data_IF_844832007405
#
_entry.id   IF_844832007405
#
_cell.length_a   1.000
_cell.length_b   1.000
_cell.length_c   1.000
_cell.angle_alpha   90.00
_cell.angle_beta   90.00
_cell.angle_gamma   90.00
#
_symmetry.space_group_name_H-M   'P 1'
#
loop_
_entity.id
_entity.type
_entity.pdbx_description
1 polymer ?
#
# COMPACT_ATOMS: atom_id res chain seq x y z
N UNK A 1 -8.93 13.52 24.83
CA UNK A 1 -8.27 14.90 25.15
C UNK A 1 -6.84 14.14 26.19
N UNK A 2 -7.15 13.53 27.04
CA UNK A 2 -5.63 13.20 28.14
C UNK A 2 -4.83 11.82 27.22
N UNK A 3 -5.39 11.14 26.15
CA UNK A 3 -4.18 10.43 25.19
C UNK A 3 -3.30 11.07 24.28
N UNK A 4 -3.28 12.40 23.93
CA UNK A 4 -2.51 13.29 23.42
C UNK A 4 -1.09 13.36 23.93
N UNK A 5 -1.48 13.39 25.65
CA UNK A 5 -0.06 13.54 26.84
C UNK A 5 0.49 12.34 27.00
N UNK A 6 -0.25 11.50 26.51
CA UNK A 6 1.03 9.47 26.83
C UNK A 6 1.99 9.72 25.71
N UNK A 7 3.12 9.65 25.88
CA UNK A 7 4.24 9.61 24.89
C UNK A 7 4.18 7.51 23.97
N UNK A 8 2.92 7.55 23.97
CA UNK A 8 2.26 6.28 23.52
C UNK A 8 1.14 6.67 22.37
N UNK A 9 1.39 6.41 20.89
CA UNK A 9 0.73 5.88 20.02
C UNK A 9 -0.87 5.84 20.25
N UNK A 10 -1.94 6.48 20.28
CA UNK A 10 -3.32 6.56 20.66
C UNK A 10 -4.02 5.33 19.58
N UNK A 11 -4.26 4.38 19.87
CA UNK A 11 -4.44 2.84 19.10
C UNK A 11 -5.98 3.10 18.17
N UNK A 12 -5.90 2.66 16.79
CA UNK A 12 -6.25 2.80 15.74
C UNK A 12 -8.13 2.67 16.20
N UNK A 13 -8.20 1.73 16.95
CA UNK A 13 -9.56 1.11 17.67
C UNK A 13 -10.26 2.11 18.23
N UNK A 14 -9.57 3.06 18.97
CA UNK A 14 -9.87 4.31 20.00
C UNK A 14 -10.16 5.45 18.55
N UNK A 15 -9.12 6.32 18.10
CA UNK A 15 -9.24 7.08 17.13
C UNK A 15 -10.21 7.18 16.09
N UNK A 16 -10.39 5.71 15.31
CA UNK A 16 -11.30 5.83 14.58
C UNK A 16 -12.58 5.51 15.14
N UNK A 17 -13.12 4.99 16.49
CA UNK A 17 -14.31 4.81 16.84
C UNK A 17 -15.16 5.49 16.61
N UNK A 18 -15.20 7.08 16.73
CA UNK A 18 -16.65 8.10 15.94
C UNK A 18 -16.60 7.99 14.59
N UNK A 19 -15.71 7.94 13.89
CA UNK A 19 -15.63 7.78 12.22
C UNK A 19 -16.41 6.46 12.15
N UNK A 20 -15.77 5.31 12.61
CA UNK A 20 -16.93 4.06 12.19
C UNK A 20 -18.16 4.11 12.76
N UNK A 21 -18.59 4.82 13.48
CA UNK A 21 -20.11 4.86 14.23
C UNK A 21 -20.61 5.94 13.50
N UNK A 22 -20.55 7.37 12.87
CA UNK A 22 -20.65 8.01 12.04
C UNK A 22 -20.82 7.36 10.22
N UNK A 23 -19.93 6.30 9.76
CA UNK A 23 -19.89 5.58 8.62
C UNK A 23 -21.30 4.21 8.69
N UNK A 24 -21.35 4.05 9.96
CA UNK A 24 -22.66 2.94 10.50
C UNK A 24 -23.85 3.77 9.93
N UNK A 25 -23.54 5.04 10.58
CA UNK A 25 -25.15 5.80 9.90
C UNK A 25 -25.47 6.10 8.48
N UNK A 26 -24.55 6.27 8.21
CA UNK A 26 -24.94 6.77 6.63
C UNK A 26 -24.72 5.15 5.69
N UNK A 27 -24.11 4.19 6.47
CA UNK A 27 -24.12 3.10 5.83
C UNK A 27 -25.34 2.97 5.72
N UNK A 28 -26.64 3.40 6.55
CA UNK A 28 -28.05 2.73 6.73
C UNK A 28 -28.83 3.86 5.84
N UNK A 29 -28.19 4.81 5.82
CA UNK A 29 -29.10 5.91 4.62
C UNK A 29 -29.33 7.14 5.65
N UNK A 30 -29.08 8.19 4.87
CA UNK A 30 -29.82 9.28 5.52
C UNK A 30 -30.35 9.98 4.84
N UNK A 31 -31.60 11.06 5.05
CA UNK A 31 -32.29 11.55 4.32
C UNK A 31 -31.79 12.84 4.02
N UNK A 32 -31.43 13.77 3.54
CA UNK A 32 -30.70 14.93 3.14
C UNK A 32 -31.54 15.62 2.28
N UNK A 33 -31.69 17.40 2.31
CA UNK A 33 -32.35 17.93 1.35
C UNK A 33 -31.13 18.94 0.90
N UNK A 34 -31.37 19.08 -0.45
CA UNK A 34 -30.59 20.02 -1.31
C UNK A 34 -31.39 21.56 -0.85
N UNK A 35 -30.56 22.68 -0.72
CA UNK A 35 -30.97 24.16 -1.17
C UNK A 35 -32.45 24.31 -1.91
N UNK A 36 -32.41 23.66 -2.95
CA UNK A 36 -33.40 23.61 -3.72
C UNK A 36 -34.88 23.14 -3.47
N UNK A 37 -34.74 21.92 -1.93
CA UNK A 37 -35.49 21.31 -1.30
C UNK A 37 -35.96 19.84 -2.22
N UNK A 38 -34.72 19.06 -3.23
CA UNK A 38 -34.57 17.79 -3.28
C UNK A 38 -34.49 17.14 -2.35
N UNK A 39 -35.49 16.40 -2.02
CA UNK A 39 -35.02 15.08 -1.05
C UNK A 39 -34.11 13.94 -1.83
N UNK A 40 -33.28 13.39 -1.00
CA UNK A 40 -32.49 12.36 -1.80
C UNK A 40 -31.89 11.69 -0.06
N UNK A 41 -31.69 10.00 -0.52
CA UNK A 41 -30.93 9.73 0.43
C UNK A 41 -29.25 9.03 0.17
N UNK A 42 -28.80 9.64 1.15
CA UNK A 42 -27.36 9.72 0.87
C UNK A 42 -26.80 8.52 1.92
N UNK A 43 -26.20 7.55 1.04
CA UNK A 43 -25.70 6.28 1.78
C UNK A 43 -23.64 6.35 0.90
N UNK A 44 -22.95 6.86 2.38
CA UNK A 44 -21.64 6.38 2.22
C UNK A 44 -21.00 5.15 2.87
N UNK A 45 -19.81 4.62 2.14
CA UNK A 45 -19.09 3.71 2.32
C UNK A 45 -17.63 3.63 2.07
N UNK A 46 -16.54 2.96 3.09
CA UNK A 46 -15.36 3.24 2.94
C UNK A 46 -15.30 1.64 1.76
N UNK A 47 -14.52 2.02 0.59
CA UNK A 47 -14.34 1.32 -0.66
C UNK A 47 -13.31 0.60 -0.23
N UNK A 48 -11.58 1.11 -0.09
CA UNK A 48 -10.27 1.02 -0.49
C UNK A 48 -9.40 1.69 0.99
N UNK A 49 -8.74 0.53 1.79
CA UNK A 49 -7.78 1.03 2.69
C UNK A 49 -6.55 1.28 2.57
N UNK A 50 -5.80 2.51 2.27
CA UNK A 50 -4.49 2.61 1.78
C UNK A 50 -3.87 3.06 3.18
N UNK A 51 -2.78 2.12 3.61
CA UNK A 51 -1.94 2.34 4.56
C UNK A 51 -0.83 1.64 4.99
N UNK A 52 0.33 1.97 4.80
CA UNK A 52 2.05 1.29 4.65
C UNK A 52 1.70 0.08 5.78
N UNK A 53 2.43 -0.15 5.57
CA UNK A 53 3.27 -1.74 6.29
C UNK A 53 3.08 -1.28 8.03
N UNK A 54 3.72 -0.67 8.97
CA UNK A 54 3.48 -0.35 9.95
C UNK A 54 2.05 -0.02 10.77
N UNK A 55 1.34 0.94 10.00
CA UNK A 55 0.21 1.47 10.58
C UNK A 55 -1.06 0.80 10.09
N UNK A 56 -0.64 -0.46 8.89
CA UNK A 56 -1.84 -1.45 8.88
C UNK A 56 -1.83 -2.53 10.52
N UNK A 57 -0.31 -2.57 10.57
CA UNK A 57 -0.19 -3.90 11.79
C UNK A 57 -1.39 -3.41 13.06
N UNK A 58 -1.31 -2.18 13.28
CA UNK A 58 -2.13 -1.55 14.42
C UNK A 58 -3.51 -1.70 13.76
N UNK A 59 -3.83 -1.25 12.88
CA UNK A 59 -5.14 -0.98 12.40
C UNK A 59 -6.00 -2.55 12.25
N UNK A 60 -4.71 -3.42 11.60
CA UNK A 60 -5.53 -4.96 11.63
C UNK A 60 -5.09 -5.43 13.05
N UNK A 61 -4.81 -5.00 13.92
CA UNK A 61 -4.27 -5.36 14.92
C UNK A 61 -3.94 -6.88 14.88
N UNK A 62 -2.67 -6.86 14.07
CA UNK A 62 -1.43 -7.84 13.56
C UNK A 62 -0.60 -7.71 14.36
N UNK A 63 0.73 -8.79 14.05
CA UNK A 63 1.95 -8.68 14.57
C UNK A 63 2.72 -7.62 13.27
N UNK A 64 3.82 -7.47 14.04
CA UNK A 64 4.43 -5.98 12.85
C UNK A 64 5.27 -6.92 11.79
N UNK A 65 6.08 -5.82 11.04
CA UNK A 65 7.01 -6.51 9.92
C UNK A 65 7.91 -7.00 10.78
N UNK A 66 8.73 -7.31 11.55
CA UNK A 66 9.40 -8.16 12.60
C UNK A 66 8.84 -9.42 12.87
N UNK A 67 7.77 -9.60 12.54
CA UNK A 67 6.89 -10.77 13.13
C UNK A 67 7.31 -11.97 11.81
N UNK A 68 7.32 -12.98 12.08
CA UNK A 68 7.05 -14.13 11.18
C UNK A 68 5.98 -14.16 10.26
N UNK A 69 4.70 -14.25 11.50
CA UNK A 69 3.24 -14.28 10.56
C UNK A 69 2.99 -12.94 10.76
N UNK A 70 3.66 -12.69 9.23
CA UNK A 70 3.09 -10.95 9.38
C UNK A 70 2.30 -10.34 7.77
N UNK A 71 1.93 -11.38 7.19
CA UNK A 71 1.36 -10.83 6.03
C UNK A 71 -0.22 -10.88 5.84
N UNK A 72 -0.55 -9.95 5.77
CA UNK A 72 -2.17 -9.44 5.61
C UNK A 72 -2.90 -10.34 4.73
N UNK A 73 -1.78 -10.46 3.59
CA UNK A 73 -3.10 -11.25 2.38
C UNK A 73 -3.10 -12.92 2.47
N UNK A 74 -1.96 -13.60 3.04
CA UNK A 74 -1.26 -15.22 2.73
C UNK A 74 -1.10 -15.36 4.57
N UNK A 75 -1.19 -16.65 4.74
CA UNK A 75 -1.16 -17.21 6.00
C UNK A 75 0.43 -18.06 6.05
N UNK A 76 1.76 -17.70 4.71
CA UNK A 76 2.75 -17.74 4.93
C UNK A 76 3.57 -17.06 6.07
N UNK A 77 4.37 -18.30 7.00
CA UNK A 77 5.09 -17.80 7.97
C UNK A 77 6.38 -17.59 7.39
N UNK A 78 6.84 -16.09 7.37
CA UNK A 78 8.38 -16.17 6.94
C UNK A 78 9.59 -16.56 8.27
N UNK A 79 10.55 -16.58 7.99
CA UNK A 79 11.44 -17.41 8.77
C UNK A 79 12.93 -16.16 9.01
N UNK A 80 13.36 -16.02 10.56
CA UNK A 80 14.48 -15.08 10.98
C UNK A 80 16.07 -15.81 10.56
N UNK A 81 16.30 -14.62 9.69
CA UNK A 81 17.52 -14.96 9.23
C UNK A 81 18.47 -13.55 9.26
N UNK A 82 19.33 -13.54 10.16
CA UNK A 82 20.13 -12.17 10.44
C UNK A 82 19.11 -11.15 10.79
N UNK A 83 18.53 -11.37 12.08
CA UNK A 83 17.30 -10.65 12.90
C UNK A 83 16.41 -10.22 11.65
N UNK A 84 16.03 -10.20 10.56
CA UNK A 84 15.29 -10.34 9.60
C UNK A 84 14.62 -11.34 9.17
N UNK A 85 12.81 -10.61 9.06
CA UNK A 85 12.04 -12.08 8.88
C UNK A 85 11.90 -11.88 7.29
N UNK A 86 12.51 -12.82 6.77
CA UNK A 86 12.35 -13.76 5.34
C UNK A 86 11.22 -14.59 4.47
N UNK A 87 10.98 -14.11 3.61
CA UNK A 87 9.60 -14.95 3.02
C UNK A 87 10.32 -15.16 1.62
N UNK A 88 10.67 -16.66 1.82
CA UNK A 88 11.53 -17.23 0.59
C UNK A 88 10.08 -17.32 -0.57
N UNK A 89 10.81 -17.74 -1.44
CA UNK A 89 9.88 -17.85 -2.90
C UNK A 89 9.84 -19.54 -2.82
N UNK A 90 8.54 -19.86 -2.70
CA UNK A 90 8.14 -21.31 -2.89
C UNK A 90 7.35 -21.76 -1.05
N UNK A 91 6.53 -22.90 -1.33
CA UNK A 91 5.73 -23.04 -0.33
C UNK A 91 4.44 -23.12 -0.49
N UNK A 92 2.92 -23.69 0.32
CA UNK A 92 1.57 -22.85 -0.15
C UNK A 92 1.44 -21.73 0.22
N UNK A 93 1.34 -21.26 -0.56
CA UNK A 93 0.93 -19.46 -0.44
C UNK A 93 -0.87 -19.58 -0.22
N UNK A 94 -1.58 -19.98 1.05
CA UNK A 94 -2.74 -20.15 1.41
C UNK A 94 -2.99 -18.62 1.56
N UNK A 95 -4.04 -17.85 0.46
CA UNK A 95 -4.60 -16.59 1.10
C UNK A 95 -5.51 -17.02 1.73
N UNK A 96 -5.36 -15.81 2.82
CA UNK A 96 -6.35 -16.07 3.54
C UNK A 96 -7.59 -15.48 3.10
N UNK A 97 -8.77 -16.10 3.56
CA UNK A 97 -10.24 -16.13 3.83
C UNK A 97 -10.68 -15.14 4.58
N UNK A 98 -11.98 -14.72 4.15
CA UNK A 98 -12.59 -13.61 5.08
C UNK A 98 -13.35 -14.41 6.23
N UNK A 99 -14.34 -15.09 5.51
CA UNK A 99 -15.15 -15.98 6.26
C UNK A 99 -14.35 -16.88 7.29
N UNK A 100 -13.01 -17.26 7.06
CA UNK A 100 -12.18 -17.73 8.07
C UNK A 100 -11.32 -16.77 9.39
N UNK A 101 -11.37 -15.95 8.75
CA UNK A 101 -11.14 -14.89 9.54
C UNK A 101 -12.11 -14.27 10.75
N UNK A 102 -13.84 -13.94 10.22
CA UNK A 102 -15.03 -14.07 10.60
C UNK A 102 -14.73 -15.13 11.34
N UNK A 103 -14.89 -16.43 11.39
CA UNK A 103 -14.96 -17.61 12.53
C UNK A 103 -14.21 -17.07 13.60
N UNK A 104 -12.50 -17.40 13.07
CA UNK A 104 -11.86 -16.99 14.18
C UNK A 104 -11.60 -15.62 15.27
N UNK A 105 -12.53 -14.71 14.60
CA UNK A 105 -12.69 -13.82 15.36
C UNK A 105 -14.00 -13.70 16.44
N UNK A 106 -14.91 -14.45 16.06
CA UNK A 106 -16.32 -15.29 16.78
C UNK A 106 -15.69 -16.00 18.12
N UNK A 107 -14.51 -16.95 18.03
CA UNK A 107 -13.65 -17.61 19.21
C UNK A 107 -13.31 -16.67 20.14
N UNK A 108 -12.36 -15.73 19.43
CA UNK A 108 -11.88 -14.36 20.17
C UNK A 108 -12.63 -13.72 21.15
N UNK A 109 -13.94 -13.54 20.61
CA UNK A 109 -14.88 -12.83 20.90
C UNK A 109 -15.24 -13.43 22.48
N UNK A 110 -15.69 -14.88 22.27
CA UNK A 110 -15.88 -15.76 23.32
C UNK A 110 -14.69 -16.22 24.18
N UNK A 111 -13.44 -15.86 23.81
CA UNK A 111 -12.40 -15.70 24.76
C UNK A 111 -12.32 -17.68 24.12
N UNK A 112 -12.12 -17.78 23.77
CA UNK A 112 -11.71 -19.16 23.36
C UNK A 112 -10.67 -19.15 22.80
N UNK A 113 -10.06 -18.61 22.24
CA UNK A 113 -8.59 -18.27 21.45
C UNK A 113 -8.26 -16.85 22.11
N UNK A 114 -6.81 -16.55 21.67
CA UNK A 114 -6.28 -15.41 22.02
C UNK A 114 -5.46 -14.47 21.00
N UNK A 115 -5.39 -15.48 19.79
CA UNK A 115 -4.70 -15.02 18.53
C UNK A 115 -4.79 -16.14 17.54
N UNK A 116 -4.58 -15.81 15.91
CA UNK A 116 -4.49 -16.72 15.13
C UNK A 116 -3.87 -16.08 13.72
N UNK A 117 -3.27 -16.96 13.78
CA UNK A 117 -2.04 -16.73 11.95
C UNK A 117 -2.03 -15.14 11.98
N UNK A 118 -1.26 -14.67 13.41
CA UNK A 118 -0.70 -13.25 13.64
C UNK A 118 -1.26 -12.29 13.81
N UNK A 119 -2.91 -12.20 13.79
CA UNK A 119 -3.58 -11.44 14.33
C UNK A 119 -3.79 -11.53 15.80
N UNK A 120 -3.86 -10.47 16.58
CA UNK A 120 -3.96 -10.60 17.94
C UNK A 120 -5.15 -9.57 18.58
N UNK A 121 -5.69 -9.13 17.69
CA UNK A 121 -6.71 -8.54 18.26
C UNK A 121 -7.89 -8.36 16.97
N UNK A 122 -9.04 -7.83 17.91
CA UNK A 122 -10.25 -7.05 16.70
C UNK A 122 -9.92 -5.77 16.09
N UNK A 123 -9.65 -5.95 14.76
CA UNK A 123 -9.63 -4.45 14.05
C UNK A 123 -11.04 -3.86 14.39
N UNK A 124 -11.19 -2.46 14.55
CA UNK A 124 -11.84 -1.45 14.17
C UNK A 124 -12.86 -1.64 13.16
N UNK A 125 -12.27 -2.28 11.93
CA UNK A 125 -12.65 -1.90 10.61
C UNK A 125 -13.30 -3.57 10.87
N UNK A 126 -13.97 -4.65 11.70
CA UNK A 126 -15.05 -5.50 11.67
C UNK A 126 -16.04 -5.02 11.80
N UNK A 127 -16.53 -3.54 12.82
CA UNK A 127 -17.74 -3.62 12.85
C UNK A 127 -18.38 -2.73 11.39
N UNK A 128 -17.89 -2.51 10.27
CA UNK A 128 -18.25 -2.28 9.13
C UNK A 128 -18.83 -3.46 8.82
N UNK A 129 -19.80 -3.67 8.17
CA UNK A 129 -20.86 -4.69 7.71
C UNK A 129 -20.06 -5.10 6.36
N UNK A 130 -19.72 -4.34 5.75
CA UNK A 130 -19.37 -4.08 4.41
C UNK A 130 -18.10 -4.60 4.08
N UNK A 131 -17.30 -4.50 5.57
CA UNK A 131 -16.10 -4.73 5.27
C UNK A 131 -15.16 -6.44 4.87
N UNK A 132 -14.50 -6.52 4.43
CA UNK A 132 -13.41 -7.57 3.75
C UNK A 132 -11.83 -7.22 3.76
N UNK A 133 -11.81 -7.81 4.53
CA UNK A 133 -10.15 -7.58 4.98
C UNK A 133 -9.12 -8.12 3.62
N UNK A 134 -9.55 -9.40 3.04
CA UNK A 134 -8.67 -9.65 1.70
C UNK A 134 -8.84 -8.67 0.38
N UNK A 135 -9.82 -7.88 0.27
CA UNK A 135 -10.57 -7.15 -0.79
C UNK A 135 -10.38 -5.87 -1.04
N UNK A 136 -10.45 -5.04 0.58
CA UNK A 136 -10.48 -3.65 0.33
C UNK A 136 -8.77 -3.27 1.04
N UNK A 137 -8.24 -3.95 1.59
CA UNK A 137 -6.82 -3.31 2.38
C UNK A 137 -5.99 -3.06 0.70
N UNK A 138 -5.67 -1.93 0.11
CA UNK A 138 -4.64 -1.97 -0.78
C UNK A 138 -3.36 -2.41 -0.32
N UNK A 139 -2.66 -2.87 -1.72
CA UNK A 139 -1.03 -3.18 -1.28
C UNK A 139 -0.39 -1.67 -1.69
N UNK A 140 0.60 -1.32 -1.30
CA UNK A 140 1.31 -0.36 -1.10
C UNK A 140 2.52 -0.02 -2.52
N UNK A 141 2.84 0.26 -3.69
CA UNK A 141 3.84 0.68 -4.69
C UNK A 141 4.95 0.91 -3.86
N UNK A 142 4.35 2.26 -3.04
CA UNK A 142 5.56 2.94 -2.76
C UNK A 142 6.70 2.09 -1.66
N UNK A 143 6.06 2.02 -0.70
CA UNK A 143 6.70 1.40 0.75
C UNK A 143 6.92 -0.04 -0.21
N UNK A 144 6.01 -1.09 -0.43
CA UNK A 144 6.81 -2.50 -0.89
C UNK A 144 7.35 -2.80 -2.25
N UNK A 145 7.04 -1.83 -3.05
CA UNK A 145 8.06 -2.54 -4.48
C UNK A 145 8.98 -1.53 -4.35
N UNK A 146 9.00 0.03 -4.51
CA UNK A 146 9.99 0.92 -4.66
C UNK A 146 10.87 0.76 -3.60
N UNK A 147 10.38 1.76 -2.69
CA UNK A 147 11.53 1.33 -0.97
C UNK A 147 11.98 -0.01 -0.79
N UNK A 148 10.86 -0.83 -0.62
CA UNK A 148 10.96 -2.46 0.08
C UNK A 148 11.99 -3.19 -1.26
N UNK A 149 11.77 -3.45 -2.52
CA UNK A 149 12.38 -4.71 -2.92
C UNK A 149 13.16 -3.72 -3.89
N UNK A 150 12.30 -2.42 -5.01
CA UNK A 150 13.96 -2.10 -6.07
C UNK A 150 15.14 -1.45 -5.49
N UNK A 151 14.51 -0.39 -4.40
CA UNK A 151 15.82 0.03 -3.34
C UNK A 151 16.66 -0.98 -2.86
N UNK A 152 16.65 -2.40 -2.28
CA UNK A 152 17.25 -3.60 -2.31
C UNK A 152 18.25 -4.12 -3.46
N UNK A 153 17.29 -4.39 -4.13
CA UNK A 153 17.57 -4.79 -5.47
C UNK A 153 18.98 -3.60 -6.14
N UNK A 154 18.36 -2.42 -5.91
CA UNK A 154 19.81 -1.63 -6.46
C UNK A 154 21.01 -1.38 -5.69
N UNK A 155 20.66 -1.34 -4.38
CA UNK A 155 21.94 -1.75 -2.87
C UNK A 155 22.64 -3.25 -3.70
N UNK A 156 22.03 -4.37 -4.07
CA UNK A 156 22.90 -4.76 -4.33
C UNK A 156 23.82 -5.37 -5.21
N UNK A 157 23.11 -4.25 -6.24
CA UNK A 157 23.98 -4.40 -7.83
C UNK A 157 24.96 -3.23 -7.06
N UNK A 158 25.13 -1.94 -6.51
CA UNK A 158 26.00 -1.21 -6.04
C UNK A 158 27.01 -1.75 -4.89
N UNK A 159 26.62 -2.19 -3.96
CA UNK A 159 27.78 -3.50 -3.79
C UNK A 159 28.36 -4.57 -4.42
N UNK A 160 27.70 -4.76 -5.66
CA UNK A 160 28.81 -6.23 -6.71
C UNK A 160 29.36 -5.87 -7.31
N UNK A 161 28.67 -4.63 -7.94
CA UNK A 161 29.02 -4.39 -9.91
C UNK A 161 30.11 -2.72 -9.29
N UNK A 162 31.01 -2.54 -10.36
CA UNK A 162 31.24 -1.29 -10.58
C UNK A 162 30.30 -0.81 -11.07
N UNK A 163 29.95 0.22 -10.23
CA UNK A 163 28.70 1.21 -10.90
C UNK A 163 28.78 2.78 -11.83
N UNK A 164 30.34 2.47 -11.94
CA UNK A 164 30.93 4.14 -12.52
C UNK A 164 30.72 4.22 -14.05
N UNK A 165 30.57 3.20 -14.68
CA UNK A 165 29.48 3.11 -16.40
C UNK A 165 28.02 3.41 -15.75
N UNK A 166 27.98 2.57 -14.77
CA UNK A 166 25.96 2.89 -15.03
C UNK A 166 25.50 4.13 -14.54
N UNK A 167 26.78 4.77 -13.57
CA UNK A 167 26.50 5.99 -13.30
C UNK A 167 26.72 7.33 -14.46
N UNK A 168 27.56 7.16 -15.35
CA UNK A 168 27.67 7.87 -16.38
C UNK A 168 26.81 7.83 -17.23
N UNK A 169 26.22 6.53 -18.12
CA UNK A 169 25.04 6.59 -18.04
C UNK A 169 23.94 7.04 -18.28
N UNK A 170 23.24 7.15 -16.54
CA UNK A 170 22.07 7.84 -15.37
C UNK A 170 22.52 9.03 -15.68
N UNK A 171 23.41 9.35 -15.67
CA UNK A 171 23.86 11.13 -15.69
C UNK A 171 23.38 11.78 -17.38
N UNK A 172 23.68 10.76 -18.20
CA UNK A 172 23.50 11.59 -19.70
C UNK A 172 21.93 11.34 -20.00
N UNK A 173 21.16 10.20 -19.07
CA UNK A 173 19.75 10.72 -19.52
C UNK A 173 18.94 11.61 -19.44
N UNK A 174 18.38 12.11 -20.32
CA UNK A 174 17.37 13.37 -20.17
C UNK A 174 15.86 12.91 -19.58
N UNK A 175 15.72 13.09 -17.87
CA UNK A 175 14.44 12.91 -17.54
C UNK A 175 13.16 13.39 -17.96
N UNK A 176 12.34 13.08 -18.44
CA UNK A 176 10.95 13.60 -19.19
C UNK A 176 10.69 14.48 -18.15
N UNK A 177 10.05 15.33 -18.60
CA UNK A 177 9.55 17.02 -17.88
C UNK A 177 8.56 16.60 -17.06
N UNK A 178 7.40 15.74 -17.11
CA UNK A 178 6.53 15.58 -16.12
C UNK A 178 7.11 14.88 -14.76
N UNK A 179 8.79 14.37 -15.19
CA UNK A 179 9.11 14.18 -13.82
C UNK A 179 10.07 15.38 -13.15
N UNK A 180 9.26 15.43 -11.74
CA UNK A 180 10.19 17.16 -10.75
C UNK A 180 11.37 16.58 -10.79
N UNK A 181 12.12 15.53 -10.69
CA UNK A 181 13.54 14.72 -10.27
C UNK A 181 13.89 14.74 -11.66
N UNK A 182 15.77 14.69 -11.45
CA UNK A 182 16.46 13.92 -12.33
C UNK A 182 16.82 12.88 -11.61
N UNK A 183 17.15 11.93 -13.17
CA UNK A 183 17.67 11.00 -12.06
C UNK A 183 19.19 11.05 -11.83
N UNK A 184 19.60 10.00 -10.88
CA UNK A 184 20.90 10.58 -10.10
C UNK A 184 21.62 9.29 -10.20
N UNK A 185 23.22 9.58 -10.06
CA UNK A 185 23.52 7.73 -9.83
C UNK A 185 23.03 6.93 -8.47
N UNK A 186 23.67 5.52 -8.95
CA UNK A 186 23.65 4.75 -7.71
C UNK A 186 24.40 4.89 -6.63
N UNK A 187 25.70 6.26 -6.71
CA UNK A 187 26.48 6.68 -5.79
C UNK A 187 25.30 7.15 -4.57
N UNK A 188 24.78 7.70 -5.32
CA UNK A 188 23.55 9.31 -4.36
C UNK A 188 22.30 8.19 -3.68
N UNK A 189 22.52 6.45 -3.79
CA UNK A 189 21.31 5.68 -3.99
C UNK A 189 20.70 5.90 -2.16
N UNK A 190 21.50 6.48 -1.83
CA UNK A 190 20.85 6.15 0.33
C UNK A 190 19.72 7.63 0.08
N UNK A 191 20.26 8.70 -1.25
CA UNK A 191 19.44 10.10 -0.78
C UNK A 191 18.09 9.88 -1.78
N UNK A 192 17.78 8.84 -2.43
CA UNK A 192 16.63 8.19 -3.49
C UNK A 192 15.29 8.80 -2.39
N UNK A 193 14.59 8.74 -3.08
CA UNK A 193 12.74 8.91 -2.88
C UNK A 193 12.08 7.93 -3.89
N UNK A 194 11.12 7.23 -3.70
CA UNK A 194 10.64 6.18 -3.92
C UNK A 194 9.96 6.70 -5.35
N UNK A 195 10.14 8.00 -6.23
CA UNK A 195 10.03 8.27 -7.67
C UNK A 195 11.20 8.12 -8.28
N UNK A 196 12.53 7.96 -7.29
CA UNK A 196 13.47 7.79 -8.50
C UNK A 196 13.96 6.29 -8.45
N UNK A 197 13.63 5.69 -7.77
CA UNK A 197 13.29 4.00 -8.00
C UNK A 197 12.18 3.66 -9.23
N UNK A 198 11.32 4.29 -9.51
CA UNK A 198 10.19 4.02 -10.20
C UNK A 198 10.83 4.72 -11.62
N UNK A 199 11.62 5.78 -11.51
CA UNK A 199 12.02 6.34 -13.05
C UNK A 199 13.08 5.13 -13.54
N UNK A 200 14.09 4.64 -12.30
CA UNK A 200 15.29 3.78 -12.87
C UNK A 200 14.35 2.56 -13.24
N UNK A 201 13.66 1.93 -13.10
CA UNK A 201 12.79 0.58 -13.49
C UNK A 201 12.11 1.21 -14.32
N UNK A 202 11.21 1.76 -14.61
CA UNK A 202 10.33 2.21 -15.40
C UNK A 202 10.60 2.53 -16.83
N UNK A 203 11.95 3.45 -16.63
CA UNK A 203 12.67 4.25 -18.24
C UNK A 203 14.25 4.27 -18.14
N UNK A 204 15.14 3.90 -17.27
CA UNK A 204 16.51 3.55 -17.39
C UNK A 204 16.54 2.20 -17.03
N UNK A 205 16.10 1.15 -17.22
CA UNK A 205 16.58 -0.04 -16.98
C UNK A 205 17.83 -0.31 -18.30
N UNK A 206 17.60 0.12 -19.33
CA UNK A 206 18.82 -0.41 -19.98
C UNK A 206 20.35 0.53 -19.65
N UNK A 207 20.19 1.36 -18.34
CA UNK A 207 21.69 1.47 -18.46
C UNK A 207 23.08 0.27 -17.96
N UNK A 208 21.76 -0.52 -17.09
CA UNK A 208 22.66 -2.10 -16.41
C UNK A 208 22.63 -3.02 -17.21
N UNK A 209 22.35 -3.00 -18.94
CA UNK A 209 22.87 -3.35 -19.62
C UNK A 209 24.18 -3.57 -19.82
N UNK A 210 24.98 -5.41 -20.07
CA UNK A 210 26.40 -5.40 -20.20
C UNK A 210 27.11 -5.05 -19.53
N UNK A 211 26.64 -4.24 -17.99
CA UNK A 211 27.26 -3.41 -16.64
C UNK A 211 27.04 -4.88 -15.52
N UNK A 212 26.26 -5.40 -15.76
CA UNK A 212 25.64 -6.21 -15.29
C UNK A 212 25.65 -8.09 -15.13
N UNK A 213 25.89 -8.86 -14.91
CA UNK A 213 25.41 -10.17 -15.35
C UNK A 213 24.28 -10.39 -16.08
N UNK A 214 24.39 -10.88 -17.00
CA UNK A 214 23.12 -11.22 -17.46
C UNK A 214 21.93 -11.90 -16.82
N UNK A 215 22.12 -12.21 -16.42
CA UNK A 215 21.41 -13.43 -15.44
C UNK A 215 20.44 -12.11 -14.30
N UNK A 216 21.26 -10.89 -13.93
CA UNK A 216 20.96 -10.13 -13.06
C UNK A 216 19.95 -9.23 -13.80
N UNK A 217 20.75 -8.52 -15.23
CA UNK A 217 19.66 -7.56 -15.70
C UNK A 217 18.96 -8.49 -16.18
N UNK A 218 18.83 -9.51 -16.98
CA UNK A 218 17.16 -10.38 -17.12
C UNK A 218 16.07 -10.18 -15.75
N UNK A 219 16.40 -10.48 -14.78
CA UNK A 219 15.50 -10.27 -13.41
C UNK A 219 15.43 -8.86 -13.73
N UNK A 220 16.09 -7.88 -12.99
CA UNK A 220 15.61 -6.31 -13.44
C UNK A 220 14.81 -5.95 -14.68
N UNK A 221 14.90 -6.73 -15.57
CA UNK A 221 14.19 -6.37 -17.24
C UNK A 221 12.88 -6.94 -16.74
N UNK A 222 12.71 -8.32 -16.02
CA UNK A 222 11.51 -8.55 -15.93
C UNK A 222 10.77 -7.84 -14.96
N UNK A 223 11.38 -7.62 -13.77
CA UNK A 223 10.34 -6.90 -13.04
C UNK A 223 10.55 -4.83 -13.76
N UNK A 224 11.22 -4.59 -14.53
CA UNK A 224 10.87 -3.50 -14.67
C UNK A 224 9.82 -3.66 -16.13
N UNK A 225 9.52 -4.66 -16.65
CA UNK A 225 8.60 -5.40 -17.57
C UNK A 225 7.09 -5.09 -16.70
N UNK A 226 7.20 -6.01 -15.29
CA UNK A 226 5.86 -6.07 -14.50
C UNK A 226 5.71 -4.66 -13.52
N UNK A 227 6.50 -3.75 -13.59
CA UNK A 227 6.01 -2.49 -13.15
C UNK A 227 5.51 -1.64 -14.41
N UNK A 228 5.77 -1.79 -15.74
CA UNK A 228 5.16 -1.29 -16.51
C UNK A 228 3.57 -1.91 -16.67
N UNK A 229 3.50 -3.07 -16.57
CA UNK A 229 2.39 -3.79 -16.56
C UNK A 229 1.40 -3.66 -15.49
N UNK A 230 1.54 -3.72 -14.23
CA UNK A 230 1.09 -3.10 -13.02
C UNK A 230 0.57 -1.75 -12.86
N UNK A 231 0.61 -0.81 -13.70
CA UNK A 231 1.08 0.60 -13.75
C UNK A 231 0.08 1.55 -14.90
N UNK A 232 -0.28 0.27 -15.64
CA UNK A 232 -1.47 0.37 -16.86
C UNK A 232 -2.56 -0.02 -16.43
N UNK A 233 -3.92 0.58 -16.98
CA UNK A 233 -5.19 0.11 -17.31
C UNK A 233 -5.39 -1.29 -17.50
N UNK A 234 -5.11 -2.25 -16.69
CA UNK A 234 -5.45 -3.49 -16.57
C UNK A 234 -6.74 -3.87 -16.65
N UNK A 235 -7.07 -4.94 -17.96
CA UNK A 235 -8.44 -5.05 -18.22
C UNK A 235 -8.54 -6.77 -16.83
N UNK A 236 -10.00 -6.39 -16.61
CA UNK A 236 -10.19 -7.38 -15.41
C UNK A 236 -10.68 -8.93 -16.37
N UNK A 237 -9.44 -9.56 -15.88
CA UNK A 237 -9.96 -10.85 -16.07
C UNK A 237 -9.50 -12.24 -15.01
N UNK A 238 -9.58 -13.29 -14.95
CA UNK A 238 -9.13 -14.24 -14.27
C UNK A 238 -7.59 -14.65 -14.64
N UNK A 239 -7.93 -14.60 -15.72
CA UNK A 239 -6.56 -15.05 -17.20
C UNK A 239 -5.43 -14.31 -16.50
N UNK A 240 -5.53 -12.88 -16.78
CA UNK A 240 -4.57 -11.94 -16.40
C UNK A 240 -3.62 -11.79 -15.30
N UNK A 241 -4.92 -12.01 -14.12
CA UNK A 241 -4.40 -12.13 -13.12
C UNK A 241 -4.12 -13.12 -12.39
N UNK A 242 -4.36 -14.40 -12.68
CA UNK A 242 -2.90 -15.86 -12.91
C UNK A 242 -1.62 -15.72 -13.34
N UNK A 243 -1.84 -14.83 -14.83
CA UNK A 243 -0.35 -14.62 -15.66
C UNK A 243 0.37 -13.83 -15.04
N UNK A 244 -0.10 -12.43 -14.27
CA UNK A 244 0.38 -11.35 -13.48
C UNK A 244 0.81 -12.17 -11.92
N UNK A 245 0.05 -12.94 -11.57
CA UNK A 245 0.38 -14.16 -10.34
C UNK A 245 1.82 -15.09 -10.30
N UNK A 246 1.77 -15.55 -11.61
CA UNK A 246 3.02 -16.12 -12.24
C UNK A 246 4.27 -15.68 -12.65
N UNK A 247 4.06 -14.49 -13.19
CA UNK A 247 4.83 -13.80 -13.55
C UNK A 247 5.81 -12.81 -12.21
N UNK A 248 4.80 -12.76 -10.90
CA UNK A 248 5.78 -12.06 -9.83
C UNK A 248 6.16 -13.32 -9.39
N UNK A 249 5.72 -14.34 -9.11
CA UNK A 249 5.97 -15.88 -8.76
C UNK A 249 7.38 -16.17 -9.03
N UNK A 250 8.13 -15.67 -10.76
CA UNK A 250 8.71 -16.47 -10.77
C UNK A 250 10.09 -15.40 -10.72
N UNK A 251 9.87 -14.06 -10.50
CA UNK A 251 10.50 -12.97 -10.23
C UNK A 251 11.30 -13.11 -8.80
N UNK A 252 10.03 -13.22 -8.07
CA UNK A 252 10.45 -13.65 -6.69
C UNK A 252 11.81 -14.76 -6.54
N UNK A 253 11.36 -15.84 -7.39
CA UNK A 253 12.17 -17.11 -7.44
C UNK A 253 13.57 -16.82 -7.75
N UNK A 254 14.08 -16.36 -8.67
CA UNK A 254 14.67 -15.81 -9.52
C UNK A 254 15.59 -15.05 -8.74
N UNK A 255 14.65 -13.52 -7.92
CA UNK A 255 15.56 -13.16 -7.01
C UNK A 255 16.10 -13.81 -5.55
N UNK A 256 15.44 -14.82 -4.96
CA UNK A 256 15.97 -15.69 -3.94
C UNK A 256 16.86 -16.35 -4.52
N UNK A 257 17.38 -17.03 -6.01
CA UNK A 257 17.96 -17.47 -6.64
C UNK A 257 19.70 -17.24 -7.02
N UNK A 258 19.83 -15.66 -7.44
CA UNK A 258 20.59 -15.17 -8.00
C UNK A 258 20.80 -13.59 -7.34
N UNK A 259 20.12 -13.40 -6.07
CA UNK A 259 20.86 -11.95 -5.30
C UNK A 259 20.92 -12.80 -4.00
N UNK A 260 21.19 -11.47 -2.86
CA UNK A 260 20.85 -11.92 -1.32
C UNK A 260 19.67 -12.37 -0.53
N UNK A 261 19.15 -13.25 -0.41
CA UNK A 261 17.67 -14.10 0.24
C UNK A 261 17.56 -12.72 1.35
N UNK A 262 18.23 -12.01 1.82
CA UNK A 262 18.29 -10.66 2.73
C UNK A 262 17.10 -9.75 2.22
N UNK A 263 17.02 -9.98 0.31
CA UNK A 263 16.20 -8.76 0.01
C UNK A 263 15.04 -8.99 -0.08
N UNK A 264 14.54 -10.52 0.42
CA UNK A 264 12.67 -11.18 0.45
C UNK A 264 12.42 -10.51 1.54
N UNK A 265 12.42 -9.19 2.41
CA UNK A 265 11.46 -9.22 3.09
C UNK A 265 9.70 -8.99 3.30
N UNK A 266 9.36 -8.88 4.41
CA UNK A 266 7.28 -8.61 3.87
C UNK A 266 7.43 -7.61 2.88
N UNK A 267 8.24 -6.57 2.67
CA UNK A 267 7.59 -5.69 1.45
C UNK A 267 7.81 -6.58 0.40
N UNK A 268 8.78 -7.01 0.30
CA UNK A 268 9.38 -7.98 -1.23
C UNK A 268 7.98 -9.00 -1.54
N UNK A 269 7.75 -10.09 -0.12
CA UNK A 269 6.78 -10.63 -0.27
C UNK A 269 5.51 -9.77 -0.27
N UNK A 270 5.24 -8.81 -0.15
CA UNK A 270 3.71 -7.76 -0.19
C UNK A 270 3.63 -7.87 -2.00
N UNK A 271 4.40 -7.76 -2.59
CA UNK A 271 4.68 -7.58 -3.95
C UNK A 271 3.94 -8.79 -5.15
N UNK A 272 4.02 -9.78 -4.26
CA UNK A 272 3.17 -11.12 -4.98
C UNK A 272 1.59 -10.79 -4.76
N UNK A 273 1.29 -9.99 -3.92
CA UNK A 273 0.08 -9.69 -3.68
C UNK A 273 -0.75 -8.63 -4.44
N UNK A 274 0.17 -8.00 -5.22
CA UNK A 274 -0.20 -6.59 -6.44
C UNK A 274 -1.14 -6.88 -7.35
N UNK A 275 -1.25 -8.46 -7.63
CA UNK A 275 -2.58 -9.15 -8.91
C UNK A 275 -3.48 -9.19 -8.40
N UNK A 276 -3.62 -9.52 -6.93
CA UNK A 276 -5.05 -9.53 -6.22
C UNK A 276 -5.70 -8.37 -5.80
N UNK A 277 -4.63 -7.26 -5.67
CA UNK A 277 -5.32 -6.13 -5.50
C UNK A 277 -5.63 -4.84 -6.38
N UNK A 278 -4.57 -5.29 -7.14
CA UNK A 278 -4.97 -4.57 -8.91
C UNK A 278 -6.71 -5.23 -9.04
N UNK A 279 -6.74 -6.61 -9.27
CA UNK A 279 -7.77 -7.34 -9.72
C UNK A 279 -9.33 -6.74 -8.20
N UNK A 280 -8.87 -6.73 -7.46
CA UNK A 280 -9.99 -6.06 -6.68
C UNK A 280 -9.85 -4.78 -6.52
N UNK A 281 -9.09 -4.10 -6.49
CA UNK A 281 -9.13 -2.10 -6.18
C UNK A 281 -8.99 -1.57 -7.39
N UNK A 282 -8.67 -2.06 -8.25
CA UNK A 282 -8.10 -1.29 -9.75
C UNK A 282 -6.56 -1.20 -9.81
N UNK A 283 -5.89 -0.42 -10.53
CA UNK A 283 -4.64 -0.35 -10.73
C UNK A 283 -4.19 0.51 -9.84
N UNK A 284 -2.56 0.05 -9.22
CA UNK A 284 -1.86 0.67 -8.39
C UNK A 284 -1.61 1.91 -7.78
N UNK A 285 -1.75 2.90 -9.35
CA UNK A 285 -1.50 4.38 -8.92
C UNK A 285 -2.52 4.88 -8.76
N UNK A 286 -3.86 3.88 -8.66
CA UNK A 286 -5.41 4.79 -8.17
C UNK A 286 -5.44 4.57 -6.68
N UNK A 287 -4.40 3.69 -6.09
CA UNK A 287 -4.86 3.30 -4.52
C UNK A 287 -2.87 3.61 -4.41
N UNK A 288 -2.11 4.22 -4.94
CA UNK A 288 -1.01 4.78 -4.47
C UNK A 288 -0.86 6.16 -3.52
N UNK A 289 0.38 5.84 -2.52
CA UNK A 289 0.64 6.52 -1.02
C UNK A 289 1.35 7.86 -1.07
N UNK A 290 1.45 8.14 -2.27
CA UNK A 290 2.41 9.13 -3.00
C UNK A 290 1.94 10.49 -2.80
N UNK A 291 0.30 10.80 -2.60
CA UNK A 291 0.11 11.89 -2.56
C UNK A 291 -0.28 11.71 -0.74
N UNK A 292 -0.06 10.98 -0.22
CA UNK A 292 -0.24 10.93 1.06
C UNK A 292 0.93 11.30 2.11
N UNK A 293 1.78 11.08 1.20
CA UNK A 293 3.48 11.46 1.53
C UNK A 293 3.49 13.14 1.83
N UNK A 294 3.21 13.12 -0.05
CA UNK A 294 3.61 14.92 -0.46
C UNK A 294 2.60 15.87 0.79
N UNK A 295 0.81 15.04 1.01
CA UNK A 295 0.51 16.00 1.59
C UNK A 295 0.67 15.85 3.25
N UNK A 296 1.17 15.03 3.85
CA UNK A 296 2.37 14.90 5.01
C UNK A 296 3.51 15.72 5.21
N UNK A 297 3.93 15.54 4.33
CA UNK A 297 5.09 16.56 3.92
C UNK A 297 5.04 18.17 4.11
N UNK A 298 3.81 18.56 3.36
CA UNK A 298 3.09 19.85 3.29
C UNK A 298 2.52 20.17 4.98
N UNK A 299 2.16 19.50 5.12
CA UNK A 299 1.53 19.71 6.38
C UNK A 299 2.74 19.98 7.47
N UNK A 300 3.58 19.04 7.86
CA UNK A 300 4.40 18.77 8.74
C UNK A 300 5.87 19.93 8.36
N UNK A 301 6.09 20.30 6.82
CA UNK A 301 6.50 21.65 7.04
C UNK A 301 5.82 22.65 6.89
N UNK A 302 4.61 22.99 6.99
CA UNK A 302 3.71 23.94 7.28
C UNK A 302 4.13 24.46 9.16
N UNK A 303 4.02 22.93 9.71
CA UNK A 303 4.54 23.21 11.12
C UNK A 303 5.82 23.98 11.26
N UNK A 304 5.69 25.50 10.90
CA UNK A 304 6.93 25.81 11.80
C UNK A 304 6.94 26.17 13.10
N UNK A 305 8.58 26.39 14.08
CA UNK A 305 8.57 26.77 15.31
C UNK A 305 7.77 26.07 16.53
N UNK A 306 8.47 25.58 17.13
CA UNK A 306 8.07 25.24 18.68
C UNK A 306 7.78 23.63 19.32
N UNK A 307 8.70 23.05 19.50
CA UNK A 307 8.56 21.68 20.47
C UNK A 307 6.83 21.48 21.15
N UNK A 308 6.18 22.90 21.31
CA UNK A 308 5.16 22.95 22.30
C UNK A 308 4.23 22.93 21.13
N UNK A 309 2.82 22.26 21.54
CA UNK A 309 1.75 22.51 21.02
C UNK A 309 1.61 22.06 19.00
N UNK A 310 2.29 21.07 19.08
CA UNK A 310 2.62 20.87 17.38
C UNK A 310 0.88 20.04 17.02
N UNK A 311 0.32 19.51 17.62
CA UNK A 311 -1.05 18.87 16.97
C UNK A 311 -2.15 19.70 17.13
N UNK A 312 -2.29 20.80 17.65
CA UNK A 312 -2.60 21.78 17.30
C UNK A 312 -2.83 22.56 16.23
N UNK A 313 -1.34 22.59 15.89
CA UNK A 313 -1.02 23.10 14.60
C UNK A 313 -1.23 22.41 13.45
N UNK A 314 -1.13 21.30 13.50
CA UNK A 314 -1.67 20.46 12.27
C UNK A 314 -2.64 20.32 12.39
N UNK A 315 -3.36 20.15 13.12
CA UNK A 315 -4.65 20.10 12.60
C UNK A 315 -5.30 21.52 12.60
N UNK A 316 -4.69 22.58 12.91
CA UNK A 316 -4.99 23.65 12.34
C UNK A 316 -4.80 24.18 10.65
N UNK A 317 -3.57 23.41 10.69
CA UNK A 317 -2.97 23.34 9.38
C UNK A 317 -3.87 22.54 8.04
N UNK A 318 -4.13 21.51 9.12
CA UNK A 318 -4.81 20.46 8.13
C UNK A 318 -6.28 20.90 7.82
N UNK A 319 -7.26 21.92 9.19
CA UNK A 319 -8.37 22.24 8.75
C UNK A 319 -8.13 23.19 7.69
N UNK A 320 -6.84 24.51 7.06
CA UNK A 320 -6.44 25.21 6.43
C UNK A 320 -6.31 24.29 5.45
N UNK A 321 -5.38 23.51 5.12
CA UNK A 321 -5.38 22.83 3.80
C UNK A 321 -6.65 22.16 3.68
N UNK A 322 -7.90 21.60 4.07
CA UNK A 322 -9.32 21.50 3.73
C UNK A 322 -9.38 22.40 2.64
N UNK A 323 -9.79 23.64 3.33
CA UNK A 323 -9.79 25.05 2.45
C UNK A 323 -9.14 25.58 1.59
N UNK A 324 -8.11 25.15 1.78
CA UNK A 324 -6.96 25.67 0.24
C UNK A 324 -6.94 24.94 -0.75
N UNK A 325 -7.29 23.04 -0.35
CA UNK A 325 -7.30 22.11 -1.22
C UNK A 325 -8.50 21.97 -2.23
N UNK A 326 -9.62 22.24 -1.35
CA UNK A 326 -11.15 22.24 -1.80
C UNK A 326 -11.05 23.78 -3.04
N UNK A 327 -10.23 24.87 -2.73
CA UNK A 327 -10.06 25.42 -3.62
C UNK A 327 -9.34 25.19 -4.73
N UNK A 328 -8.19 24.24 -5.04
CA UNK A 328 -7.34 23.57 -5.99
C UNK A 328 -7.32 22.32 -6.33
N UNK A 329 -8.75 21.31 -5.51
CA UNK A 329 -8.91 20.07 -6.71
C UNK A 329 -10.07 21.01 -7.49
N UNK A 330 -9.70 20.74 -9.02
CA UNK A 330 -10.31 21.10 -10.09
C UNK A 330 -11.55 20.69 -9.96
N UNK A 331 -12.80 20.88 -9.99
CA UNK A 331 -14.17 20.83 -9.34
C UNK A 331 -13.95 19.49 -10.67
N UNK A 332 -14.14 18.37 -10.90
CA UNK A 332 -14.72 17.36 -11.66
C UNK A 332 -16.12 17.55 -11.49
N UNK A 333 -16.94 17.91 -12.06
CA UNK A 333 -18.60 18.06 -12.21
C UNK A 333 -19.21 16.73 -12.71
N UNK A 334 -18.97 15.76 -11.73
CA UNK A 334 -19.34 14.40 -12.29
C UNK A 334 -20.74 14.88 -11.89
N UNK A 335 -21.82 14.95 -13.37
CA UNK A 335 -22.94 14.92 -13.64
C UNK A 335 -23.46 13.61 -13.59
N UNK A 336 -24.04 13.07 -12.10
CA UNK A 336 -24.37 11.66 -11.76
C UNK A 336 -25.97 11.81 -12.74
N UNK A 337 -26.86 11.48 -13.67
CA UNK A 337 -27.59 11.35 -14.32
C UNK A 337 -28.66 10.69 -13.28
N UNK A 338 -29.74 10.92 -13.32
CA UNK A 338 -30.65 9.75 -12.50
C UNK A 338 -30.36 8.01 -12.83
N UNK A 339 -29.82 7.33 -12.24
CA UNK A 339 -29.43 6.38 -12.61
C UNK A 339 -28.16 5.51 -12.75
N UNK A 340 -27.02 6.49 -12.54
CA UNK A 340 -26.10 6.10 -12.24
C UNK A 340 -25.46 5.44 -10.92
N UNK A 341 -25.01 4.45 -11.13
CA UNK A 341 -24.52 3.31 -10.41
C UNK A 341 -22.89 3.19 -10.63
N UNK A 342 -22.13 3.07 -9.38
CA UNK A 342 -20.61 2.58 -9.59
C UNK A 342 -20.98 1.15 -8.83
N UNK A 343 -21.34 0.21 -10.58
CA UNK A 343 -21.13 -1.04 -10.31
C UNK A 343 -20.52 -2.13 -9.22
N UNK A 344 -20.37 -2.43 -8.27
CA UNK A 344 -19.49 -3.05 -7.34
C UNK A 344 -21.06 -4.45 -7.17
N UNK A 345 -20.46 -5.35 -7.68
CA UNK A 345 -21.50 -6.65 -7.40
C UNK A 345 -21.88 -7.13 -6.76
N UNK A 346 -22.75 -7.26 -6.11
CA UNK A 346 -24.26 -8.08 -5.24
C UNK A 346 -23.10 -8.62 -4.06
N UNK A 347 -22.92 -7.80 -2.58
CA UNK A 347 -22.75 -8.71 -1.77
C UNK A 347 -23.85 -9.67 -1.27
N UNK A 348 -23.75 -10.75 -1.07
CA UNK A 348 -24.70 -11.12 -0.47
C UNK A 348 -24.95 -10.96 1.11
N UNK A 349 -26.02 -9.69 1.50
CA UNK A 349 -25.97 -9.46 3.12
C UNK A 349 -26.90 -10.86 3.73
N UNK A 350 -25.60 -11.29 4.80
CA UNK A 350 -25.89 -12.13 5.45
C UNK A 350 -26.59 -11.63 6.91
N UNK A 351 -27.54 -11.51 6.75
CA UNK A 351 -28.40 -11.32 8.00
C UNK A 351 -27.88 -11.81 9.04
N UNK A 352 -27.44 -10.83 10.11
CA UNK A 352 -27.15 -11.66 11.94
C UNK A 352 -27.92 -11.67 12.15
#
# INVERSE_FOLDING_TARGET
>A
MLLAYSNKPIPFNTLLDRFISELLILNQGKECKTEQGVIYRLKARLFTFLVDLDACYDLLCMTNHAGTSSCRWCKKNGRKIQDRTIYSSGGNEQERVWSEIVANYKLMLKGEIQQFDGVKGLSILVRLPYFTWTTQIACDLLHNLLEGLCAKLLNFIKNKYNIDTINNKLYEIKTPSFYHRRVRGLDELSYFKAIEYYIIFSYCIEVFQDEISDKHYHILNRLSTFIRTIMHPVVRGLEVLYSMKKEIFEILQAIETDFDIIILTLASHTVFHFPLSIFYLGPLWCTSTFMLEDLAGSITSSVQGGKNNMDHKALENFSLHQVISMKRVRTFHFQFEKGDYFHAQEFLVLKV
#
